data_IF_110094746603
#
_entry.id   IF_110094746603
#
_cell.length_a   1.000
_cell.length_b   1.000
_cell.length_c   1.000
_cell.angle_alpha   90.00
_cell.angle_beta   90.00
_cell.angle_gamma   90.00
#
_symmetry.space_group_name_H-M   'P 1'
#
loop_
_entity.id
_entity.type
_entity.pdbx_description
1 polymer ?
#
# COMPACT_ATOMS: atom_id res chain seq x y z
N UNK A 1 -51.55 63.93 29.63
CA UNK A 1 -51.82 63.01 28.37
C UNK A 1 -50.74 62.48 28.13
N UNK A 2 -50.12 60.85 28.37
CA UNK A 2 -49.38 59.68 27.89
C UNK A 2 -49.35 59.39 26.35
N UNK A 3 -49.03 59.76 25.20
CA UNK A 3 -49.03 59.39 24.26
C UNK A 3 -48.43 57.55 24.08
N UNK A 4 -49.68 56.92 23.72
CA UNK A 4 -48.87 55.51 23.83
C UNK A 4 -48.22 55.05 22.13
N UNK A 5 -47.03 54.54 22.30
CA UNK A 5 -46.23 54.70 20.51
C UNK A 5 -46.80 53.52 20.67
N UNK A 6 -46.97 52.72 18.90
CA UNK A 6 -47.54 51.60 18.43
C UNK A 6 -46.24 51.07 18.07
N UNK A 7 -45.45 49.73 18.77
CA UNK A 7 -44.21 49.11 18.51
C UNK A 7 -44.49 48.49 17.09
N UNK A 8 -43.57 49.09 16.18
CA UNK A 8 -43.73 47.85 14.40
C UNK A 8 -43.17 47.03 14.98
N UNK A 9 -43.91 45.75 14.62
CA UNK A 9 -42.68 44.69 14.52
C UNK A 9 -42.63 44.46 13.42
N UNK A 10 -40.82 44.47 13.30
CA UNK A 10 -40.08 43.83 11.98
C UNK A 10 -40.01 42.25 12.04
N UNK A 11 -40.83 41.91 10.67
CA UNK A 11 -40.81 40.53 10.26
C UNK A 11 -39.44 40.31 9.56
N UNK A 12 -38.42 39.69 10.20
CA UNK A 12 -37.10 39.32 9.30
C UNK A 12 -37.24 38.21 8.26
N UNK A 13 -37.25 38.36 7.24
CA UNK A 13 -37.11 36.91 6.30
C UNK A 13 -35.94 36.46 6.19
N UNK A 14 -36.63 35.13 7.41
CA UNK A 14 -35.13 34.01 7.33
C UNK A 14 -34.68 34.16 6.08
N UNK A 15 -33.70 34.47 5.23
CA UNK A 15 -33.33 34.03 3.62
C UNK A 15 -32.66 32.68 4.40
N UNK A 16 -32.89 31.86 4.64
CA UNK A 16 -32.38 30.14 4.79
C UNK A 16 -32.25 29.42 3.36
N UNK A 17 -32.11 29.72 2.36
CA UNK A 17 -31.85 29.15 1.05
C UNK A 17 -30.61 29.46 0.53
N UNK A 18 -29.70 30.85 1.27
CA UNK A 18 -28.31 30.89 0.39
C UNK A 18 -27.57 30.17 1.41
N UNK A 19 -27.56 29.73 2.26
CA UNK A 19 -26.43 28.21 3.10
C UNK A 19 -26.71 27.45 2.07
N UNK A 20 -28.00 26.22 2.79
CA UNK A 20 -27.91 25.13 1.73
C UNK A 20 -27.38 24.92 0.69
N UNK A 21 -27.86 26.01 -0.47
CA UNK A 21 -27.06 26.11 -1.57
C UNK A 21 -25.09 25.78 -1.70
N UNK A 22 -24.68 26.24 -0.69
CA UNK A 22 -22.91 26.38 -0.48
C UNK A 22 -22.59 24.99 -0.12
N UNK A 23 -23.43 24.66 1.09
CA UNK A 23 -22.81 23.84 1.70
C UNK A 23 -23.16 22.27 0.49
N UNK A 24 -24.18 22.30 0.07
CA UNK A 24 -24.64 21.29 -0.53
C UNK A 24 -23.47 21.29 -2.05
N UNK A 25 -23.41 22.33 -2.77
CA UNK A 25 -22.18 22.37 -3.43
C UNK A 25 -20.19 21.81 -2.73
N UNK A 26 -20.63 22.31 -2.08
CA UNK A 26 -18.70 21.77 -0.91
C UNK A 26 -19.08 20.63 -0.74
N UNK A 27 -20.11 20.08 -0.59
CA UNK A 27 -20.52 18.64 -0.52
C UNK A 27 -20.16 17.70 -1.41
N UNK A 28 -21.12 17.93 -2.49
CA UNK A 28 -20.80 17.42 -4.00
C UNK A 28 -19.31 17.33 -4.23
N UNK A 29 -18.75 18.63 -4.31
CA UNK A 29 -17.10 18.73 -4.47
C UNK A 29 -16.42 17.94 -3.89
N UNK A 30 -16.89 17.40 -2.19
CA UNK A 30 -15.62 16.28 -1.43
C UNK A 30 -15.85 14.85 -1.89
N UNK A 31 -17.09 14.76 -2.35
CA UNK A 31 -17.80 12.81 -3.16
C UNK A 31 -17.18 13.34 -4.30
N UNK A 32 -17.16 14.22 -5.36
CA UNK A 32 -16.37 14.13 -6.59
C UNK A 32 -14.60 13.92 -6.54
N UNK A 33 -14.01 14.31 -5.42
CA UNK A 33 -13.13 14.14 -5.18
C UNK A 33 -12.50 12.73 -4.67
N UNK A 34 -13.47 12.11 -3.83
CA UNK A 34 -13.32 10.84 -3.57
C UNK A 34 -13.53 10.07 -4.34
N UNK A 35 -14.17 10.24 -5.16
CA UNK A 35 -14.69 9.45 -6.57
C UNK A 35 -13.41 9.57 -7.01
N UNK A 36 -12.93 10.63 -7.64
CA UNK A 36 -11.82 10.97 -8.22
C UNK A 36 -10.59 10.15 -7.59
N UNK A 37 -10.12 10.07 -6.49
CA UNK A 37 -8.93 9.63 -5.68
C UNK A 37 -9.44 8.01 -6.09
N UNK A 38 -10.42 7.77 -5.81
CA UNK A 38 -11.23 6.08 -5.78
C UNK A 38 -10.94 5.68 -7.38
N UNK A 39 -10.91 6.05 -8.24
CA UNK A 39 -10.80 5.60 -9.74
C UNK A 39 -9.16 5.81 -9.87
N UNK A 40 -8.41 6.69 -9.47
CA UNK A 40 -7.01 6.81 -9.40
C UNK A 40 -6.43 5.56 -9.09
N UNK A 41 -6.60 5.67 -7.85
CA UNK A 41 -6.20 4.45 -6.83
C UNK A 41 -6.75 3.53 -7.25
N UNK A 42 -8.06 2.72 -7.94
CA UNK A 42 -8.53 1.63 -8.65
C UNK A 42 -7.59 1.48 -9.91
N UNK A 43 -7.32 2.40 -10.81
CA UNK A 43 -6.58 2.33 -12.03
C UNK A 43 -5.14 1.91 -11.65
N UNK A 44 -4.50 2.69 -10.69
CA UNK A 44 -2.98 2.37 -10.19
C UNK A 44 -2.64 0.86 -9.46
N UNK A 45 -3.78 0.32 -8.84
CA UNK A 45 -3.54 -0.71 -7.83
C UNK A 45 -3.90 -2.19 -8.90
N UNK A 46 -4.69 -1.57 -10.26
CA UNK A 46 -5.10 -2.56 -11.39
C UNK A 46 -6.30 -3.60 -11.11
N UNK A 47 -7.00 -2.65 -9.87
CA UNK A 47 -8.64 -3.16 -9.34
C UNK A 47 -9.53 -3.02 -10.55
N UNK A 48 -9.46 -2.32 -11.17
CA UNK A 48 -10.38 -1.25 -12.16
C UNK A 48 -9.71 -2.21 -13.72
N UNK A 49 -10.49 -3.09 -13.49
CA UNK A 49 -10.76 -4.01 -15.24
C UNK A 49 -11.38 -3.15 -16.40
N UNK A 50 -10.71 -2.21 -17.25
CA UNK A 50 -11.76 -1.83 -18.19
C UNK A 50 -11.97 -2.97 -19.58
N UNK A 51 -13.11 -3.76 -20.02
CA UNK A 51 -13.13 -4.31 -21.20
C UNK A 51 -12.29 -5.59 -21.69
N UNK A 52 -12.97 -6.88 -20.59
CA UNK A 52 -12.81 -8.11 -21.35
C UNK A 52 -13.41 -9.14 -21.02
N UNK A 53 -14.07 -9.82 -21.57
CA UNK A 53 -14.78 -11.07 -21.24
C UNK A 53 -14.23 -12.21 -21.43
N UNK A 54 -14.57 -13.03 -20.69
CA UNK A 54 -13.78 -14.53 -20.89
C UNK A 54 -12.61 -14.38 -19.77
N UNK A 55 -12.43 -15.52 -19.03
CA UNK A 55 -12.97 -16.67 -19.00
C UNK A 55 -13.28 -17.38 -17.49
N UNK A 56 -13.79 -18.50 -16.81
CA UNK A 56 -14.06 -19.08 -16.42
C UNK A 56 -13.26 -19.30 -15.05
N UNK A 57 -13.93 -19.39 -13.88
CA UNK A 57 -13.42 -19.54 -12.07
C UNK A 57 -12.20 -20.22 -12.53
N UNK A 58 -10.82 -19.50 -11.68
CA UNK A 58 -10.11 -20.32 -11.01
C UNK A 58 -10.36 -19.71 -9.64
N UNK A 59 -11.07 -20.18 -8.95
CA UNK A 59 -10.80 -19.87 -7.15
C UNK A 59 -9.75 -19.26 -6.88
N UNK A 60 -9.20 -18.37 -7.26
CA UNK A 60 -7.81 -18.68 -6.47
C UNK A 60 -7.98 -18.24 -4.94
N UNK A 61 -7.32 -19.46 -4.86
CA UNK A 61 -7.26 -19.01 -3.07
C UNK A 61 -7.02 -17.61 -2.32
N UNK A 62 -6.95 -17.25 -1.45
CA UNK A 62 -6.93 -15.39 -1.09
C UNK A 62 -6.13 -16.12 -0.13
N UNK A 63 -4.93 -15.79 -1.03
CA UNK A 63 -3.14 -16.06 -0.14
C UNK A 63 -3.30 -14.47 0.33
N UNK A 64 -3.61 -14.56 1.26
CA UNK A 64 -3.48 -12.80 1.99
C UNK A 64 -1.82 -12.77 1.92
N UNK A 65 -1.57 -11.95 0.77
CA UNK A 65 0.15 -11.63 0.56
C UNK A 65 -0.31 -10.19 1.34
N UNK A 66 0.76 -9.80 2.82
CA UNK A 66 0.51 -8.91 3.04
C UNK A 66 1.78 -8.22 1.81
N UNK A 67 1.51 -7.41 1.06
CA UNK A 67 1.85 -6.75 0.50
C UNK A 67 2.13 -5.09 1.26
N UNK A 68 3.75 -4.95 1.31
CA UNK A 68 3.59 -3.81 1.49
C UNK A 68 4.70 -2.85 0.78
N UNK A 69 4.72 -1.16 0.78
CA UNK A 69 5.54 -0.63 -0.08
C UNK A 69 6.70 0.00 0.43
N UNK A 70 7.71 -0.16 0.00
CA UNK A 70 8.55 0.39 0.18
C UNK A 70 9.05 0.99 1.36
N UNK A 71 8.22 2.39 1.79
CA UNK A 71 8.10 2.87 2.78
C UNK A 71 7.76 2.35 3.93
N UNK A 72 7.35 1.59 4.13
CA UNK A 72 6.94 0.69 5.29
C UNK A 72 8.05 -0.40 5.68
N UNK A 73 9.44 -0.95 4.70
CA UNK A 73 9.82 -2.15 4.90
C UNK A 73 10.47 -2.36 6.51
N UNK A 74 11.13 -1.12 6.71
CA UNK A 74 11.61 -0.60 7.90
C UNK A 74 10.83 -0.61 9.12
N UNK A 75 9.19 -0.28 9.08
CA UNK A 75 8.56 0.27 9.86
C UNK A 75 7.42 -0.14 10.28
N UNK A 76 7.23 -1.59 10.19
CA UNK A 76 6.20 -2.53 10.65
C UNK A 76 6.59 -2.68 12.30
N UNK A 77 5.02 -3.26 12.69
CA UNK A 77 4.60 -3.23 14.52
C UNK A 77 5.69 -4.43 14.63
N UNK A 78 5.89 -5.62 14.53
CA UNK A 78 6.64 -6.50 14.54
C UNK A 78 8.12 -6.33 14.39
N UNK A 79 8.50 -6.71 15.75
CA UNK A 79 10.04 -6.78 16.21
C UNK A 79 11.06 -7.49 15.12
N UNK A 80 10.42 -8.38 14.76
CA UNK A 80 11.49 -9.22 13.96
C UNK A 80 10.66 -10.02 12.83
N UNK A 81 10.99 -9.77 11.68
CA UNK A 81 10.57 -10.14 10.22
C UNK A 81 11.18 -10.16 9.23
N UNK A 82 10.63 -10.84 7.73
CA UNK A 82 11.60 -10.66 6.86
C UNK A 82 10.33 -10.15 5.37
N UNK A 83 11.09 -9.57 4.89
CA UNK A 83 10.67 -8.54 3.71
C UNK A 83 11.13 -8.84 2.56
N UNK A 84 10.44 -9.62 1.52
CA UNK A 84 11.01 -10.27 0.07
C UNK A 84 10.62 -9.33 -1.10
N UNK A 85 12.02 -8.80 -1.31
CA UNK A 85 11.78 -7.62 -2.23
C UNK A 85 11.69 -8.72 -4.17
N UNK A 86 10.90 -8.70 -5.08
CA UNK A 86 11.32 -8.76 -5.97
C UNK A 86 10.53 -8.31 -7.07
N UNK A 87 10.00 -8.66 -8.16
CA UNK A 87 9.33 -7.97 -9.71
C UNK A 87 8.65 -9.25 -9.56
N UNK A 88 7.12 -8.54 -9.63
CA UNK A 88 5.78 -9.66 -9.23
C UNK A 88 5.74 -10.03 -10.91
N UNK A 89 6.40 -9.61 -11.64
CA UNK A 89 6.12 -10.08 -12.99
C UNK A 89 7.07 -10.89 -13.83
N UNK A 90 8.32 -11.05 -12.75
CA UNK A 90 9.28 -12.19 -12.99
C UNK A 90 8.83 -13.66 -13.28
N UNK A 91 9.10 -14.52 -14.44
CA UNK A 91 8.85 -15.54 -14.30
C UNK A 91 8.65 -16.58 -13.13
N UNK A 92 9.73 -16.01 -12.29
CA UNK A 92 9.82 -17.15 -10.67
C UNK A 92 8.63 -16.36 -9.52
N UNK A 93 8.20 -15.19 -10.10
CA UNK A 93 7.37 -14.73 -9.49
C UNK A 93 6.55 -15.40 -8.38
N UNK A 94 5.34 -16.39 -9.66
CA UNK A 94 4.54 -16.83 -8.27
C UNK A 94 5.37 -18.42 -7.68
N UNK A 95 6.72 -18.64 -7.99
CA UNK A 95 7.55 -19.90 -7.46
C UNK A 95 7.63 -19.26 -6.28
N UNK A 96 8.38 -18.11 -6.35
CA UNK A 96 8.37 -17.62 -4.84
C UNK A 96 7.34 -17.14 -3.60
N UNK A 97 6.38 -16.95 -4.48
CA UNK A 97 5.10 -16.85 -3.76
C UNK A 97 5.15 -18.00 -3.11
N UNK A 98 4.76 -19.11 -3.94
CA UNK A 98 4.57 -20.20 -2.97
C UNK A 98 5.31 -20.84 -2.20
N UNK A 99 6.80 -20.72 -2.29
CA UNK A 99 7.79 -20.66 -1.48
C UNK A 99 7.55 -19.82 -0.16
N UNK A 100 7.15 -18.75 0.13
CA UNK A 100 6.77 -17.61 1.17
C UNK A 100 5.60 -18.42 1.29
N UNK A 101 4.33 -19.10 0.76
CA UNK A 101 3.42 -19.67 1.65
C UNK A 101 3.43 -20.61 2.72
N UNK A 102 4.33 -21.70 2.18
CA UNK A 102 4.71 -23.03 2.57
C UNK A 102 5.87 -22.67 3.81
N UNK A 103 6.81 -21.47 3.92
CA UNK A 103 6.87 -20.67 4.97
C UNK A 103 6.31 -20.70 5.99
N UNK A 104 5.24 -18.97 5.98
CA UNK A 104 4.42 -19.10 7.08
C UNK A 104 3.62 -20.01 7.53
N UNK A 105 3.92 -21.14 7.01
CA UNK A 105 2.60 -22.19 7.39
C UNK A 105 3.66 -23.21 8.42
N UNK A 106 4.81 -22.94 8.79
CA UNK A 106 5.53 -24.00 9.92
C UNK A 106 5.92 -23.12 11.27
N UNK A 107 5.38 -24.18 11.84
CA UNK A 107 5.76 -23.53 13.39
C UNK A 107 6.63 -22.42 13.60
N UNK A 108 6.55 -21.44 14.11
CA UNK A 108 7.43 -20.39 14.68
C UNK A 108 7.97 -19.66 13.35
N UNK A 109 7.58 -19.50 12.12
CA UNK A 109 7.67 -19.03 11.18
C UNK A 109 7.37 -17.30 11.63
N UNK A 110 8.66 -16.37 10.96
CA UNK A 110 8.19 -14.91 11.32
C UNK A 110 7.32 -14.46 10.20
N UNK A 111 6.88 -13.28 10.93
CA UNK A 111 6.00 -12.37 9.87
C UNK A 111 6.61 -12.29 8.72
N UNK A 112 6.16 -12.28 7.18
CA UNK A 112 7.01 -12.49 6.17
C UNK A 112 6.59 -11.49 4.97
N UNK A 113 6.79 -9.97 4.50
CA UNK A 113 6.16 -9.09 3.51
C UNK A 113 7.03 -9.41 2.61
N UNK A 114 5.96 -9.45 1.34
CA UNK A 114 6.36 -8.77 0.18
C UNK A 114 6.21 -7.20 -0.30
N UNK A 115 7.03 -6.90 -1.12
CA UNK A 115 7.06 -5.69 -2.02
C UNK A 115 7.26 -6.42 -3.69
N UNK A 116 6.29 -5.29 -3.92
CA UNK A 116 6.61 -5.74 -5.74
C UNK A 116 7.95 -4.44 -6.11
N UNK A 117 9.07 -4.88 -6.50
CA UNK A 117 10.09 -4.16 -7.24
C UNK A 117 9.89 -3.15 -8.67
N UNK A 118 8.50 -3.77 -9.23
CA UNK A 118 8.03 -2.93 -10.77
C UNK A 118 7.36 -1.50 -10.24
N UNK A 119 6.20 -1.36 -8.98
CA UNK A 119 6.11 -0.49 -8.67
C UNK A 119 6.68 0.81 -8.43
N UNK A 120 6.00 2.15 -9.07
CA UNK A 120 6.73 3.12 -8.90
C UNK A 120 6.72 3.81 -7.71
N UNK A 121 6.03 3.47 -6.73
CA UNK A 121 5.85 3.99 -5.48
C UNK A 121 7.32 2.83 -4.53
N UNK A 122 8.03 1.92 -5.44
CA UNK A 122 9.00 0.96 -4.45
C UNK A 122 9.80 1.02 -5.32
N UNK A 123 10.47 2.09 -6.46
CA UNK A 123 11.19 2.23 -7.29
C UNK A 123 12.30 3.23 -6.62
N UNK A 124 12.23 4.05 -5.60
CA UNK A 124 13.06 4.22 -4.69
C UNK A 124 14.18 3.51 -3.81
N UNK A 125 13.95 2.27 -3.82
CA UNK A 125 14.78 1.54 -3.39
C UNK A 125 15.28 0.44 -4.29
N UNK A 126 15.14 0.95 -5.45
CA UNK A 126 15.25 -0.14 -6.34
C UNK A 126 17.05 0.47 -6.87
N UNK A 127 18.48 -0.94 -6.55
CA UNK A 127 19.42 -0.55 -6.60
C UNK A 127 19.77 -0.15 -8.26
N UNK A 128 20.71 0.95 -8.42
CA UNK A 128 21.12 2.18 -9.78
C UNK A 128 22.25 1.21 -9.94
N UNK A 129 22.97 0.62 -11.13
CA UNK A 129 24.12 -0.02 -11.82
C UNK A 129 24.91 -0.52 -10.61
N UNK A 130 24.31 -1.37 -10.36
CA UNK A 130 25.07 -2.08 -9.00
C UNK A 130 25.63 -1.82 -7.63
N UNK A 131 24.78 -0.62 -7.46
CA UNK A 131 24.50 0.02 -6.60
C UNK A 131 23.77 -0.67 -4.74
N UNK A 132 24.33 -1.75 -4.68
CA UNK A 132 23.36 -2.10 -3.46
C UNK A 132 23.76 -1.91 -2.06
N UNK A 133 22.51 -1.36 -1.25
CA UNK A 133 23.23 -0.89 0.47
C UNK A 133 22.33 -1.63 0.58
N UNK A 134 21.94 -2.45 1.25
CA UNK A 134 21.17 -3.08 2.39
C UNK A 134 22.04 -2.88 3.92
N UNK A 135 22.52 -2.73 4.33
CA UNK A 135 22.89 -2.61 5.78
C UNK A 135 22.44 -0.91 6.08
N UNK A 136 21.20 -0.62 6.46
CA UNK A 136 20.90 0.85 6.62
C UNK A 136 19.91 0.89 7.83
N UNK A 137 19.73 1.82 8.61
CA UNK A 137 18.83 2.26 9.70
C UNK A 137 17.76 3.30 9.24
N UNK A 138 17.93 3.74 7.67
CA UNK A 138 16.92 4.22 7.02
C UNK A 138 16.49 3.62 5.51
N UNK A 139 14.60 3.60 5.23
CA UNK A 139 15.00 2.98 4.23
C UNK A 139 14.87 3.21 3.17
N UNK A 140 15.34 5.01 3.22
CA UNK A 140 15.22 6.00 1.81
C UNK A 140 16.94 5.62 1.88
N UNK A 141 18.14 5.13 2.59
CA UNK A 141 19.35 4.81 2.05
C UNK A 141 19.27 3.16 1.84
N UNK A 142 18.34 2.56 1.30
CA UNK A 142 17.80 1.09 1.46
C UNK A 142 18.27 0.82 -0.45
N UNK A 143 19.26 -0.11 -0.86
CA UNK A 143 19.19 0.10 -2.12
C UNK A 143 19.20 -1.71 -2.21
N UNK A 144 18.23 -2.14 -3.36
CA UNK A 144 18.22 -3.43 -3.17
C UNK A 144 18.24 -3.76 -4.88
N UNK A 145 18.81 -5.16 -4.96
CA UNK A 145 18.43 -5.84 -6.65
C UNK A 145 17.24 -6.76 -6.34
N UNK A 146 16.47 -7.16 -7.94
CA UNK A 146 15.84 -8.21 -7.96
C UNK A 146 16.34 -9.44 -8.01
N UNK A 147 16.41 -10.38 -7.70
CA UNK A 147 15.06 -10.61 -5.98
C UNK A 147 16.02 -10.14 -4.76
N UNK A 148 15.80 -10.09 -3.75
CA UNK A 148 16.27 -9.64 -2.69
C UNK A 148 15.14 -9.97 -1.55
N UNK A 149 15.80 -10.93 -0.17
CA UNK A 149 15.30 -10.96 1.31
C UNK A 149 15.56 -10.67 2.01
N UNK A 150 15.29 -9.23 3.30
CA UNK A 150 15.88 -8.86 3.87
C UNK A 150 15.44 -9.31 5.42
N UNK A 151 15.91 -9.40 5.98
CA UNK A 151 15.24 -9.50 8.28
C UNK A 151 15.72 -8.37 8.29
N UNK A 152 14.53 -8.24 9.18
CA UNK A 152 14.56 -7.11 9.91
C UNK A 152 14.00 -6.94 11.42
N UNK A 153 14.62 -6.38 12.04
CA UNK A 153 14.64 -6.48 13.57
C UNK A 153 14.90 -5.31 14.30
N UNK A 154 13.97 -4.87 15.35
CA UNK A 154 14.17 -3.71 15.74
C UNK A 154 14.35 -2.35 14.77
N UNK A 155 13.41 -2.70 13.58
CA UNK A 155 13.72 -1.48 12.82
C UNK A 155 14.99 -1.97 11.66
N UNK A 156 15.83 -2.21 11.76
CA UNK A 156 17.36 -2.13 11.23
C UNK A 156 16.93 -3.38 10.44
N UNK A 157 17.57 -3.27 9.03
CA UNK A 157 18.20 -4.40 8.30
C UNK A 157 19.18 -5.34 9.25
N UNK A 158 19.02 -6.42 9.42
CA UNK A 158 19.94 -7.21 10.05
C UNK A 158 21.00 -8.27 9.30
N UNK A 159 20.16 -8.94 8.32
CA UNK A 159 20.64 -9.73 7.26
C UNK A 159 19.97 -9.24 5.97
N UNK A 160 20.95 -9.64 4.88
CA UNK A 160 19.88 -9.39 3.43
C UNK A 160 20.78 -10.98 2.61
N UNK A 161 19.76 -11.30 1.72
CA UNK A 161 19.69 -12.44 0.93
C UNK A 161 19.71 -11.83 -0.57
N UNK A 162 20.61 -12.28 -1.19
CA UNK A 162 20.53 -11.63 -2.51
C UNK A 162 20.51 -12.66 -3.58
N UNK A 163 19.83 -12.95 -4.73
CA UNK A 163 20.20 -13.43 -5.88
C UNK A 163 18.98 -14.65 -5.74
N UNK A 164 19.06 -15.41 -7.27
CA UNK A 164 17.91 -16.33 -7.45
C UNK A 164 18.12 -17.44 -6.34
N UNK A 165 19.31 -18.24 -6.82
CA UNK A 165 20.04 -19.35 -6.39
C UNK A 165 20.17 -19.22 -4.59
N UNK A 166 20.29 -18.19 -4.06
CA UNK A 166 20.76 -17.96 -2.11
C UNK A 166 19.28 -17.48 -1.66
N UNK A 167 18.17 -17.44 -2.45
CA UNK A 167 16.68 -17.17 -2.05
C UNK A 167 16.24 -18.48 -1.69
N UNK A 168 16.85 -19.20 -3.20
CA UNK A 168 16.19 -21.00 -3.26
C UNK A 168 16.54 -21.56 -1.66
N UNK A 169 17.92 -21.33 -1.65
CA UNK A 169 18.41 -22.29 -0.21
C UNK A 169 17.99 -21.96 0.81
N UNK A 170 17.82 -20.46 1.33
CA UNK A 170 17.33 -19.99 1.97
C UNK A 170 15.99 -20.42 2.57
N UNK A 171 14.87 -20.72 1.59
CA UNK A 171 13.34 -21.61 1.46
C UNK A 171 13.63 -23.08 1.65
N UNK A 172 14.80 -23.60 1.08
CA UNK A 172 15.14 -25.04 1.42
C UNK A 172 15.59 -25.17 2.80
N UNK A 173 16.59 -24.40 3.75
CA UNK A 173 17.05 -24.03 5.04
C UNK A 173 15.85 -24.27 6.09
N UNK A 174 14.94 -23.50 5.93
CA UNK A 174 14.20 -23.36 6.78
C UNK A 174 13.00 -24.61 7.06
#
# INVERSE_FOLDING_TARGET
MKKKTKRKLYTTNTTSDIEYSKIIKITIGVVLVLVLTYLITGLATGEIKWGKKEDAKKEEASIQYEEIIAGEVLNRSDSEYYVFLFNFTDSSASYYLSLKDSYIKKDKALPFYIVDLEKHINQQIVAEDGNIKTNVNSVNDLKVENPTIIKVKNHKVVESIEGKENILNFFESK
#
